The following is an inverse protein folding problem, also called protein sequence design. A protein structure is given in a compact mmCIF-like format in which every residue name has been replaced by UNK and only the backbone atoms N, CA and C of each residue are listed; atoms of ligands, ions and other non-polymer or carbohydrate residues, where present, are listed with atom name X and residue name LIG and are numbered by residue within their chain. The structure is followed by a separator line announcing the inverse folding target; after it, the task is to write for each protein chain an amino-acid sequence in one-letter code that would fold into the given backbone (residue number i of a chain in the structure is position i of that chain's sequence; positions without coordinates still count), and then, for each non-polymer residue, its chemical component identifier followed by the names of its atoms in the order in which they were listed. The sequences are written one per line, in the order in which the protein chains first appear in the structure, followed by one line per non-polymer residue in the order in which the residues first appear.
data_IF_244806757167
#
_entry.id   IF_244806757167
#
_cell.length_a   1.000
_cell.length_b   1.000
_cell.length_c   1.000
_cell.angle_alpha   90.00
_cell.angle_beta   90.00
_cell.angle_gamma   90.00
#
_symmetry.space_group_name_H-M   'P 1'
#
loop_
_entity.id
_entity.type
_entity.pdbx_description
1 polymer ?
#
# COMPACT_ATOMS: atom_id res chain seq x y z
N UNK A 1 -8.88 30.38 -5.18
CA UNK A 1 -8.17 29.39 -5.69
C UNK A 1 -7.18 29.27 -4.23
N UNK A 2 -7.35 28.38 -3.61
CA UNK A 2 -6.76 28.40 -1.90
C UNK A 2 -5.26 27.43 -2.41
N UNK A 3 -3.86 27.99 -2.08
CA UNK A 3 -2.95 27.10 -2.50
C UNK A 3 -3.07 26.00 -1.71
N UNK A 4 -3.24 24.67 -2.58
CA UNK A 4 -3.10 23.71 -2.02
C UNK A 4 -1.73 23.37 -1.33
N UNK A 5 -1.59 23.44 -0.21
CA UNK A 5 0.37 23.30 0.57
C UNK A 5 0.43 21.67 0.17
N UNK A 6 2.24 21.42 0.10
CA UNK A 6 2.16 19.83 0.01
C UNK A 6 2.06 19.35 1.49
N UNK A 7 1.20 17.88 1.10
CA UNK A 7 0.48 17.30 2.46
C UNK A 7 1.39 16.41 2.28
N UNK A 8 1.40 16.47 4.19
CA UNK A 8 2.00 15.28 4.53
C UNK A 8 1.44 14.62 5.84
N UNK A 9 1.70 13.05 5.89
CA UNK A 9 1.02 12.22 6.50
C UNK A 9 1.52 12.54 8.36
N UNK A 10 0.00 12.09 8.86
CA UNK A 10 0.26 12.08 10.61
C UNK A 10 1.64 11.94 10.77
N UNK A 11 2.19 10.86 10.21
CA UNK A 11 3.68 10.27 10.51
C UNK A 11 4.78 10.90 9.95
N UNK A 12 4.69 12.56 9.50
CA UNK A 12 5.72 12.93 9.15
C UNK A 12 6.02 13.12 7.63
N UNK A 13 5.65 12.04 7.22
CA UNK A 13 6.11 11.96 5.43
C UNK A 13 5.52 12.46 4.53
N UNK A 14 6.27 13.02 2.97
CA UNK A 14 5.83 13.74 2.32
C UNK A 14 4.85 12.91 1.61
N UNK A 15 3.43 13.83 1.40
CA UNK A 15 2.71 13.62 -0.03
C UNK A 15 3.29 14.23 -1.16
N UNK A 16 3.31 13.00 -2.55
CA UNK A 16 3.38 14.19 -3.51
C UNK A 16 2.35 14.06 -4.38
N UNK A 17 2.14 15.89 -4.65
CA UNK A 17 0.90 15.75 -5.26
C UNK A 17 1.19 15.94 -6.82
N UNK A 18 0.62 14.98 -7.51
CA UNK A 18 0.82 14.88 -9.50
C UNK A 18 -0.51 16.19 -9.54
N UNK A 19 -0.48 15.98 -11.42
CA UNK A 19 -1.59 16.33 -12.15
C UNK A 19 -2.73 14.67 -12.14
N UNK A 20 -4.18 15.18 -12.14
CA UNK A 20 -4.86 13.98 -12.13
C UNK A 20 -4.70 13.16 -13.43
N UNK A 21 -4.18 13.66 -14.54
CA UNK A 21 -3.65 12.62 -16.36
C UNK A 21 -2.82 12.23 -15.59
N UNK A 22 -1.43 12.60 -14.98
CA UNK A 22 -0.46 11.63 -14.76
C UNK A 22 -0.53 10.62 -14.29
N UNK A 23 -1.54 10.83 -12.49
CA UNK A 23 -2.13 9.60 -11.78
C UNK A 23 -2.99 8.94 -11.92
N UNK A 24 -3.79 9.18 -13.01
CA UNK A 24 -4.65 7.78 -14.32
C UNK A 24 -3.50 7.59 -14.97
N UNK A 25 -2.67 8.03 -15.65
CA UNK A 25 -1.94 7.41 -16.41
C UNK A 25 -0.41 6.22 -15.88
N UNK A 26 -0.20 6.65 -14.48
CA UNK A 26 0.99 6.23 -14.09
C UNK A 26 0.67 4.90 -13.17
N UNK A 27 0.02 5.44 -12.28
CA UNK A 27 -0.44 4.34 -10.82
C UNK A 27 -2.04 3.74 -11.03
N UNK A 28 -2.72 4.24 -11.77
CA UNK A 28 -3.97 3.53 -11.77
C UNK A 28 -4.42 2.47 -13.04
N UNK A 29 -4.42 1.13 -12.92
CA UNK A 29 -4.94 0.26 -13.09
C UNK A 29 -5.01 0.44 -15.07
N UNK A 30 -4.68 0.31 -15.81
CA UNK A 30 -5.03 0.16 -17.29
C UNK A 30 -6.60 0.04 -17.39
N UNK A 31 -7.54 1.21 -17.89
CA UNK A 31 -9.07 0.69 -18.24
C UNK A 31 -8.88 -0.58 -19.44
N UNK A 32 -9.35 -1.03 -19.23
CA UNK A 32 -9.95 -2.18 -20.06
C UNK A 32 -10.40 -2.09 -21.65
N UNK A 33 -9.61 -2.68 -22.26
CA UNK A 33 -9.54 -2.02 -23.82
C UNK A 33 -10.65 -2.26 -24.69
N UNK A 34 -11.51 -2.71 -24.01
CA UNK A 34 -12.98 -2.69 -24.64
C UNK A 34 -13.96 -1.07 -24.35
N UNK A 35 -13.43 -0.53 -23.10
CA UNK A 35 -14.40 0.50 -22.76
C UNK A 35 -13.38 2.12 -23.07
N UNK A 36 -14.73 2.75 -23.38
CA UNK A 36 -14.76 3.94 -24.27
C UNK A 36 -15.38 5.06 -23.23
N UNK A 37 -14.52 5.67 -22.27
CA UNK A 37 -15.26 6.70 -21.28
C UNK A 37 -15.95 7.57 -22.19
N UNK A 38 -15.84 7.97 -23.48
CA UNK A 38 -17.05 9.11 -23.63
C UNK A 38 -18.20 8.23 -24.41
N UNK A 39 -18.52 7.29 -25.05
CA UNK A 39 -19.95 5.94 -24.88
C UNK A 39 -20.44 6.03 -23.82
N UNK A 40 -19.24 5.20 -22.49
CA UNK A 40 -19.99 5.41 -21.10
C UNK A 40 -20.51 6.37 -20.38
N UNK A 41 -20.06 7.31 -20.79
CA UNK A 41 -20.79 9.44 -20.09
C UNK A 41 -21.80 9.01 -21.07
N UNK A 42 -22.06 8.82 -22.57
CA UNK A 42 -23.27 9.19 -23.16
C UNK A 42 -24.19 8.07 -22.79
N UNK A 43 -24.19 6.54 -22.64
CA UNK A 43 -24.49 5.73 -21.82
C UNK A 43 -25.43 5.98 -20.58
N UNK A 44 -24.48 6.54 -19.82
CA UNK A 44 -25.19 7.42 -18.07
C UNK A 44 -26.17 8.91 -17.94
N UNK A 45 -25.93 9.47 -19.22
CA UNK A 45 -26.68 10.40 -19.90
C UNK A 45 -28.60 10.06 -20.43
N UNK A 46 -27.95 9.27 -20.67
CA UNK A 46 -29.29 8.10 -21.31
C UNK A 46 -30.24 7.64 -20.09
N UNK A 47 -29.34 5.86 -19.93
CA UNK A 47 -29.63 5.51 -18.54
C UNK A 47 -30.87 5.24 -17.43
N UNK A 48 -31.46 4.91 -17.19
CA UNK A 48 -32.63 4.75 -16.44
C UNK A 48 -34.00 5.41 -16.84
N UNK A 49 -34.90 5.83 -15.87
CA UNK A 49 -35.95 7.80 -16.65
C UNK A 49 -35.37 8.51 -16.34
N UNK A 50 -36.44 9.66 -16.81
CA UNK A 50 -35.91 11.09 -17.30
C UNK A 50 -35.00 11.43 -15.32
N UNK A 51 -36.37 11.39 -14.50
CA UNK A 51 -36.12 11.71 -13.02
C UNK A 51 -34.64 10.85 -12.32
N UNK A 52 -34.50 9.72 -12.94
CA UNK A 52 -33.35 8.99 -12.04
C UNK A 52 -32.16 8.61 -13.30
N UNK A 53 -31.94 9.09 -14.16
CA UNK A 53 -30.52 9.49 -14.70
C UNK A 53 -29.51 9.42 -14.02
N UNK A 54 -28.90 8.70 -13.96
CA UNK A 54 -27.45 8.33 -13.52
C UNK A 54 -26.46 10.22 -13.80
N UNK A 55 -26.39 10.52 -14.72
CA UNK A 55 -26.13 11.89 -15.53
C UNK A 55 -27.31 12.71 -16.25
N UNK A 56 -27.49 13.70 -15.12
CA UNK A 56 -28.79 14.60 -15.41
C UNK A 56 -28.70 15.28 -16.32
N UNK A 57 -29.50 16.30 -16.59
CA UNK A 57 -29.75 17.06 -17.67
C UNK A 57 -28.73 18.54 -17.42
N UNK A 58 -28.81 18.64 -15.78
CA UNK A 58 -27.64 19.68 -15.83
C UNK A 58 -26.23 19.48 -15.48
N UNK A 59 -25.76 18.30 -16.37
CA UNK A 59 -24.74 17.30 -16.25
C UNK A 59 -23.88 17.62 -14.72
N UNK A 60 -24.75 16.88 -13.95
CA UNK A 60 -24.46 16.83 -12.37
C UNK A 60 -25.09 15.31 -12.46
N UNK A 61 -24.51 14.77 -11.26
CA UNK A 61 -24.64 13.34 -10.30
C UNK A 61 -26.23 13.34 -10.18
N UNK A 62 -26.74 12.31 -10.52
CA UNK A 62 -27.86 12.81 -9.82
C UNK A 62 -28.26 12.69 -8.20
N UNK A 63 -27.13 11.83 -7.75
CA UNK A 63 -27.03 11.73 -6.19
C UNK A 63 -26.63 13.63 -5.55
N UNK A 64 -26.07 14.05 -6.21
CA UNK A 64 -25.67 15.64 -6.10
C UNK A 64 -25.64 16.62 -7.33
N UNK A 65 -27.45 16.34 -7.32
CA UNK A 65 -27.92 17.74 -7.87
C UNK A 65 -27.50 19.08 -7.05
N UNK A 66 -27.18 19.20 -6.05
CA UNK A 66 -26.82 20.89 -5.16
C UNK A 66 -25.26 19.84 -4.66
N UNK A 67 -24.52 20.83 -4.08
CA UNK A 67 -23.29 20.77 -3.66
C UNK A 67 -23.68 19.82 -2.35
N UNK A 68 -22.46 18.98 -2.03
CA UNK A 68 -22.75 19.17 -0.18
C UNK A 68 -22.97 20.05 0.61
N UNK A 69 -21.89 20.98 0.70
CA UNK A 69 -21.89 21.85 1.29
C UNK A 69 -23.09 22.68 1.58
N UNK A 70 -24.01 22.83 0.10
CA UNK A 70 -25.52 23.61 0.22
C UNK A 70 -26.61 23.31 1.26
N UNK A 71 -26.17 21.76 1.03
CA UNK A 71 -27.59 21.17 1.51
C UNK A 71 -27.60 21.46 3.68
N UNK A 72 -29.11 21.17 3.53
CA UNK A 72 -29.12 22.03 5.09
C UNK A 72 -28.28 20.94 6.31
N UNK A 73 -27.77 21.64 6.93
CA UNK A 73 -26.81 21.36 8.47
C UNK A 73 -27.07 19.56 8.80
N UNK A 74 -28.45 19.32 8.88
CA UNK A 74 -28.77 17.99 9.85
C UNK A 74 -28.39 16.71 9.30
N UNK A 75 -27.36 16.81 7.98
CA UNK A 75 -27.03 15.26 7.14
C UNK A 75 -25.41 15.38 6.95
N UNK A 76 -24.47 15.27 7.44
CA UNK A 76 -23.47 15.46 7.75
C UNK A 76 -23.27 13.53 7.06
N UNK A 77 -24.02 12.75 7.71
CA UNK A 77 -23.86 11.44 7.82
C UNK A 77 -24.21 10.54 6.47
N UNK A 78 -25.16 11.19 5.19
CA UNK A 78 -26.08 10.81 4.67
C UNK A 78 -25.48 11.33 3.59
N UNK A 79 -24.68 12.85 3.36
CA UNK A 79 -24.69 13.18 2.39
C UNK A 79 -23.76 12.52 1.36
N UNK A 80 -23.13 11.87 1.45
CA UNK A 80 -22.06 11.07 0.62
C UNK A 80 -23.00 9.36 0.03
N UNK A 81 -23.36 8.96 0.74
CA UNK A 81 -24.44 7.68 0.89
C UNK A 81 -24.70 7.77 -0.61
N UNK A 82 -25.27 8.17 -1.19
CA UNK A 82 -25.39 8.69 -3.00
C UNK A 82 -24.31 8.16 -3.71
N UNK A 83 -22.96 8.13 -3.50
CA UNK A 83 -21.71 7.77 -3.68
C UNK A 83 -21.76 6.35 -4.31
N UNK A 84 -22.08 5.38 -3.39
CA UNK A 84 -22.73 3.61 -3.58
C UNK A 84 -23.51 3.82 -4.87
N UNK A 85 -24.80 4.66 -4.65
CA UNK A 85 -25.59 4.77 -6.39
C UNK A 85 -24.76 4.89 -7.38
N UNK A 86 -23.79 5.98 -7.77
CA UNK A 86 -23.31 6.67 -8.75
C UNK A 86 -22.32 5.61 -9.39
N UNK A 87 -21.59 4.49 -8.11
CA UNK A 87 -20.28 3.76 -8.82
C UNK A 87 -20.81 2.73 -8.66
N UNK A 88 -22.42 2.17 -8.49
CA UNK A 88 -22.93 0.97 -9.39
C UNK A 88 -23.42 1.14 -10.94
N UNK A 89 -23.88 2.61 -11.14
CA UNK A 89 -24.38 3.11 -12.22
C UNK A 89 -23.01 3.34 -13.36
N UNK A 90 -21.89 3.82 -12.43
CA UNK A 90 -20.64 3.35 -13.29
C UNK A 90 -20.36 2.10 -14.04
N UNK A 91 -20.02 1.12 -12.95
CA UNK A 91 -20.02 -0.10 -13.10
C UNK A 91 -20.86 -0.98 -14.23
N UNK A 92 -22.23 -0.90 -14.08
CA UNK A 92 -23.16 -0.72 -14.51
C UNK A 92 -23.01 -0.75 -16.51
N UNK A 93 -22.81 0.77 -16.25
CA UNK A 93 -22.76 1.83 -17.52
C UNK A 93 -21.49 0.56 -18.58
N UNK A 94 -20.00 0.65 -17.60
CA UNK A 94 -18.91 0.06 -18.35
C UNK A 94 -18.82 -1.60 -18.08
N UNK A 95 -19.78 -2.39 -18.14
CA UNK A 95 -20.32 -3.53 -17.64
C UNK A 95 -19.31 -4.12 -19.61
N UNK A 96 -18.37 -5.13 -18.66
CA UNK A 96 -17.91 -6.35 -20.16
C UNK A 96 -18.86 -7.74 -19.68
N UNK A 97 -18.88 -8.25 -21.03
CA UNK A 97 -19.54 -9.20 -21.27
C UNK A 97 -18.76 -10.41 -20.83
N UNK A 98 -18.96 -11.44 -20.14
CA UNK A 98 -18.56 -12.46 -19.30
C UNK A 98 -17.41 -12.24 -18.11
N UNK A 99 -17.12 -10.73 -17.94
CA UNK A 99 -16.54 -10.29 -17.00
C UNK A 99 -17.35 -9.95 -16.03
N UNK A 100 -17.04 -10.57 -14.56
CA UNK A 100 -17.32 -9.55 -13.62
C UNK A 100 -15.96 -8.89 -12.39
N UNK A 101 -16.85 -7.54 -12.41
CA UNK A 101 -16.44 -6.76 -11.15
C UNK A 101 -15.45 -7.31 -10.14
N UNK A 102 -14.44 -6.87 -10.21
CA UNK A 102 -13.59 -7.55 -9.08
C UNK A 102 -13.56 -7.04 -7.65
N UNK A 103 -14.29 -5.69 -7.30
CA UNK A 103 -14.54 -5.14 -6.39
C UNK A 103 -15.83 -4.47 -5.99
N UNK A 104 -16.17 -4.90 -4.88
CA UNK A 104 -17.51 -3.89 -4.35
C UNK A 104 -17.67 -3.06 -3.65
N UNK A 105 -18.34 -1.95 -3.96
CA UNK A 105 -18.46 -0.24 -2.88
C UNK A 105 -19.29 -0.20 -2.23
N UNK A 106 -18.71 0.10 -0.77
CA UNK A 106 -19.66 0.27 0.24
C UNK A 106 -19.50 1.75 1.07
N UNK A 107 -20.53 2.43 1.35
CA UNK A 107 -20.49 3.29 2.69
C UNK A 107 -20.13 2.76 3.98
N UNK A 108 -19.14 3.19 4.97
CA UNK A 108 -19.76 2.73 5.83
C UNK A 108 -20.40 3.33 6.37
N UNK A 109 -21.46 2.12 7.52
CA UNK A 109 -22.45 2.58 7.85
C UNK A 109 -22.67 3.47 9.63
N UNK A 110 -21.07 3.29 10.07
CA UNK A 110 -21.08 3.64 11.00
C UNK A 110 -19.62 4.93 11.42
N UNK A 111 -19.45 6.25 10.16
CA UNK A 111 -18.21 6.33 10.14
C UNK A 111 -17.56 7.13 11.48
N UNK A 112 -16.53 7.16 11.34
CA UNK A 112 -15.67 7.75 12.72
C UNK A 112 -15.59 9.58 12.37
N UNK A 113 -15.98 10.39 12.91
CA UNK A 113 -15.38 11.45 12.55
C UNK A 113 -14.50 12.08 13.43
N UNK A 114 -13.99 12.09 14.31
CA UNK A 114 -13.07 12.29 15.18
C UNK A 114 -11.45 11.92 14.13
N UNK A 115 -10.39 11.84 14.89
CA UNK A 115 -9.14 11.76 14.89
C UNK A 115 -8.97 10.56 15.76
N UNK A 116 -9.89 10.52 17.17
CA UNK A 116 -9.35 9.43 17.29
C UNK A 116 -9.57 7.80 17.42
N UNK A 117 -9.29 7.44 15.97
CA UNK A 117 -8.90 6.13 15.24
C UNK A 117 -8.82 4.89 16.37
N UNK A 118 -8.96 3.86 16.15
CA UNK A 118 -8.11 2.66 16.54
C UNK A 118 -8.04 1.92 15.30
N UNK A 119 -7.82 0.57 15.78
CA UNK A 119 -7.67 -0.19 14.47
C UNK A 119 -8.39 -1.31 13.97
N UNK A 120 -9.56 -1.03 14.64
CA UNK A 120 -11.07 -1.32 14.25
C UNK A 120 -12.08 -0.24 13.22
N UNK A 121 -11.20 0.72 13.15
CA UNK A 121 -11.74 2.04 12.93
C UNK A 121 -11.82 2.12 11.41
N UNK A 122 -13.11 1.63 10.48
CA UNK A 122 -13.20 1.49 8.96
C UNK A 122 -13.10 3.44 8.51
N UNK A 123 -12.71 3.14 7.02
CA UNK A 123 -13.06 4.53 6.37
C UNK A 123 -14.55 4.52 6.32
N UNK A 124 -14.52 6.29 5.79
CA UNK A 124 -16.01 6.45 5.38
C UNK A 124 -16.50 5.35 4.57
N UNK A 125 -15.75 5.54 3.65
CA UNK A 125 -16.04 4.73 2.22
C UNK A 125 -14.87 3.58 1.99
N UNK A 126 -15.26 2.22 1.17
CA UNK A 126 -14.17 1.49 0.77
C UNK A 126 -14.44 0.38 -0.41
N UNK A 127 -14.05 0.09 -1.26
CA UNK A 127 -13.85 -0.69 -2.18
C UNK A 127 -13.42 -2.84 -1.78
N UNK A 128 -14.27 -3.26 -1.34
CA UNK A 128 -13.70 -4.88 -0.75
C UNK A 128 -13.48 -5.54 -2.20
N UNK A 129 -12.06 -6.57 -2.09
CA UNK A 129 -11.97 -7.41 -2.94
C UNK A 129 -12.98 -8.68 -2.90
N UNK A 130 -13.90 -9.12 -4.08
CA UNK A 130 -14.92 -9.87 -3.82
C UNK A 130 -13.67 -11.30 -3.91
N UNK A 131 -13.08 -11.92 -4.70
CA UNK A 131 -11.96 -12.79 -4.18
C UNK A 131 -11.22 -13.27 -3.11
N UNK A 132 -11.59 -12.32 -2.01
CA UNK A 132 -10.73 -12.57 -0.80
C UNK A 132 -12.00 -13.04 0.21
N UNK A 133 -11.74 -13.99 1.24
CA UNK A 133 -12.82 -15.01 1.51
C UNK A 133 -13.44 -13.94 2.70
N UNK A 134 -14.36 -13.80 2.91
CA UNK A 134 -15.23 -13.42 4.23
C UNK A 134 -14.57 -13.29 6.09
N UNK A 135 -14.15 -14.70 5.44
CA UNK A 135 -13.45 -15.25 7.05
C UNK A 135 -12.53 -14.16 7.59
N UNK A 136 -11.79 -13.71 6.65
CA UNK A 136 -10.30 -12.42 6.38
C UNK A 136 -10.95 -11.24 7.22
N UNK A 137 -10.49 -10.85 7.77
CA UNK A 137 -10.42 -9.04 8.66
C UNK A 137 -10.81 -8.44 7.50
N UNK A 138 -11.30 -7.07 8.18
CA UNK A 138 -12.01 -6.15 7.04
C UNK A 138 -10.47 -5.28 6.21
N UNK A 139 -9.53 -4.97 6.79
CA UNK A 139 -8.72 -4.04 6.33
C UNK A 139 -8.04 -5.62 4.95
N UNK A 140 -7.72 -6.44 5.54
CA UNK A 140 -7.19 -7.77 4.37
C UNK A 140 -8.00 -7.82 3.23
N UNK A 141 -9.57 -7.45 3.24
CA UNK A 141 -10.21 -7.22 2.32
C UNK A 141 -10.36 -5.96 1.27
N UNK A 142 -9.88 -4.87 2.24
CA UNK A 142 -10.17 -3.62 1.46
C UNK A 142 -9.17 -2.96 0.44
N UNK A 143 -9.69 -3.11 -0.62
CA UNK A 143 -8.38 -2.70 -2.19
C UNK A 143 -8.26 -1.01 -1.89
N UNK A 144 -9.08 -0.48 -1.81
CA UNK A 144 -9.47 0.98 -1.80
C UNK A 144 -10.20 1.76 -0.33
N UNK A 145 -9.25 2.57 0.39
CA UNK A 145 -9.80 3.37 1.23
C UNK A 145 -10.73 4.81 0.86
N UNK A 146 -11.99 5.02 1.40
CA UNK A 146 -12.23 6.72 1.06
C UNK A 146 -12.76 7.17 1.85
N UNK A 147 -12.03 8.79 2.09
CA UNK A 147 -12.88 9.16 3.52
C UNK A 147 -13.57 11.04 2.54
N UNK A 148 -14.36 11.05 3.38
CA UNK A 148 -15.29 12.60 3.21
C UNK A 148 -15.55 13.41 4.03
N UNK A 149 -15.50 14.66 3.56
CA UNK A 149 -15.73 15.58 4.50
C UNK A 149 -16.82 16.26 4.11
N UNK A 150 -17.73 16.91 4.87
CA UNK A 150 -18.47 18.56 3.81
C UNK A 150 -18.05 19.26 3.71
N UNK A 151 -17.16 19.68 4.64
CA UNK A 151 -16.60 21.44 5.23
C UNK A 151 -14.98 21.02 4.67
N UNK A 152 -14.70 21.95 3.30
CA UNK A 152 -13.24 22.20 3.17
C UNK A 152 -12.15 22.47 4.11
N UNK A 153 -12.58 22.82 5.56
CA UNK A 153 -11.39 23.22 6.48
C UNK A 153 -10.60 21.70 6.95
N UNK A 154 -11.68 20.70 6.98
CA UNK A 154 -11.22 19.14 7.48
C UNK A 154 -10.19 18.62 6.16
N UNK A 155 -9.31 19.35 5.36
CA UNK A 155 -9.00 18.93 4.09
C UNK A 155 -7.95 17.93 5.05
N UNK A 156 -7.38 18.52 6.24
CA UNK A 156 -6.41 18.01 7.43
C UNK A 156 -6.49 16.73 7.48
N UNK A 157 -8.19 16.99 8.44
CA UNK A 157 -8.56 15.32 8.96
C UNK A 157 -8.78 14.11 8.18
N UNK A 158 -9.15 14.30 6.53
CA UNK A 158 -9.59 14.07 5.80
C UNK A 158 -8.47 12.98 5.49
N UNK A 159 -7.07 13.87 5.18
CA UNK A 159 -5.87 13.25 4.91
C UNK A 159 -5.12 12.32 6.20
N UNK A 160 -5.06 12.76 7.08
CA UNK A 160 -5.18 11.88 8.70
C UNK A 160 -5.92 10.63 8.36
N UNK A 161 -7.19 10.51 8.02
CA UNK A 161 -7.89 9.53 8.09
C UNK A 161 -7.57 8.49 6.86
N UNK A 162 -7.00 8.93 5.40
CA UNK A 162 -6.98 8.43 4.30
C UNK A 162 -5.42 7.96 4.36
N UNK A 163 -4.59 8.44 4.90
CA UNK A 163 -3.43 7.97 5.14
C UNK A 163 -3.14 6.77 6.38
N UNK A 164 -4.05 6.77 7.42
CA UNK A 164 -4.33 5.69 8.42
C UNK A 164 -4.97 4.68 7.79
N UNK A 165 -6.60 4.57 7.16
CA UNK A 165 -6.52 3.97 6.42
C UNK A 165 -5.60 3.04 5.74
N UNK A 166 -4.85 3.92 4.54
CA UNK A 166 -3.77 3.03 3.98
C UNK A 166 -2.78 2.32 4.36
N UNK A 167 -2.02 2.57 5.91
CA UNK A 167 -1.58 2.22 6.84
C UNK A 167 -1.94 1.21 7.05
N UNK A 168 -3.72 0.89 7.70
CA UNK A 168 -3.88 -0.34 8.33
C UNK A 168 -3.99 -1.51 7.36
N UNK A 169 -4.38 -1.11 5.98
CA UNK A 169 -4.38 -2.08 4.82
C UNK A 169 -2.83 -2.55 4.23
N UNK A 170 -2.05 -1.64 4.49
CA UNK A 170 -0.96 -2.38 4.05
C UNK A 170 0.04 -3.35 5.35
N UNK A 171 -0.41 -2.70 6.73
CA UNK A 171 0.03 -3.28 8.29
C UNK A 171 -0.42 -4.78 7.97
N UNK A 172 -1.83 -4.81 8.03
CA UNK A 172 -2.69 -6.01 8.72
C UNK A 172 -2.59 -7.07 7.11
N UNK A 173 -2.93 -6.42 6.23
CA UNK A 173 -2.47 -7.89 5.16
C UNK A 173 -1.07 -7.83 4.60
N UNK A 174 -0.60 -9.06 4.39
CA UNK A 174 0.78 -8.96 4.15
C UNK A 174 0.69 -9.49 2.75
N UNK A 175 -0.39 -9.94 1.80
CA UNK A 175 -0.49 -10.18 0.61
C UNK A 175 -0.08 -8.57 0.17
N UNK A 176 -0.43 -7.14 0.77
CA UNK A 176 -0.63 -6.09 0.17
C UNK A 176 0.69 -5.46 -0.64
N UNK A 177 1.26 -5.14 -1.34
CA UNK A 177 2.47 -4.16 -2.34
C UNK A 177 2.03 -2.63 -2.22
N UNK A 178 0.98 -2.05 -2.44
CA UNK A 178 0.34 -0.87 -2.95
C UNK A 178 -1.02 -0.87 -2.61
N UNK A 179 -1.86 0.14 -2.23
CA UNK A 179 -2.89 0.73 -2.34
C UNK A 179 -3.62 2.02 -2.60
N UNK A 180 -4.54 2.11 -2.45
CA UNK A 180 -5.45 2.95 -3.21
C UNK A 180 -6.26 3.73 -1.93
N UNK A 181 -6.97 5.35 -2.77
CA UNK A 181 -8.10 5.75 -1.53
C UNK A 181 -8.28 6.62 -2.51
N UNK A 182 -8.77 7.56 -2.38
CA UNK A 182 -9.57 8.56 -2.39
C UNK A 182 -10.16 9.61 -1.12
N UNK A 183 -10.16 10.94 -1.47
CA UNK A 183 -10.68 11.69 -0.45
C UNK A 183 -11.42 12.52 -1.10
N UNK A 184 -12.79 13.28 -0.69
CA UNK A 184 -13.57 14.24 -0.69
C UNK A 184 -14.12 15.46 0.09
N UNK A 185 -13.98 16.32 -0.15
CA UNK A 185 -13.92 17.45 0.59
C UNK A 185 -14.94 18.62 -0.67
N UNK A 186 -16.21 18.71 0.37
CA UNK A 186 -17.29 19.15 -0.59
C UNK A 186 -17.97 18.38 -1.90
N UNK A 187 -17.03 19.08 -3.04
CA UNK A 187 -17.04 18.69 -4.13
C UNK A 187 -15.47 18.61 -4.75
N UNK A 188 -14.98 18.80 -4.01
CA UNK A 188 -12.99 18.47 -4.61
C UNK A 188 -12.77 17.19 -4.08
N UNK A 189 -12.23 15.99 -5.17
CA UNK A 189 -12.08 14.83 -4.81
C UNK A 189 -10.34 14.82 -5.04
N UNK A 190 -9.71 13.72 -4.38
CA UNK A 190 -8.31 13.77 -4.57
C UNK A 190 -8.46 12.11 -5.03
N UNK A 191 -7.47 11.46 -5.49
CA UNK A 191 -7.05 9.91 -5.65
C UNK A 191 -5.99 10.25 -5.31
N UNK A 192 -5.81 8.98 -4.66
CA UNK A 192 -4.65 8.35 -3.63
C UNK A 192 -3.83 7.22 -3.80
N UNK A 193 -2.31 7.22 -3.60
CA UNK A 193 -1.90 5.98 -3.88
C UNK A 193 -0.51 5.73 -2.78
N UNK A 194 0.03 4.75 -2.76
CA UNK A 194 0.54 4.64 -1.45
C UNK A 194 1.33 2.98 -1.66
N UNK A 195 2.68 3.16 -1.39
CA UNK A 195 3.45 2.04 -1.29
C UNK A 195 4.34 2.09 0.22
N UNK A 196 5.66 1.13 0.02
CA UNK A 196 6.56 1.24 0.99
C UNK A 196 7.63 2.61 0.57
N UNK A 197 7.30 2.63 -0.80
CA UNK A 197 8.73 3.84 -0.80
C UNK A 197 7.97 5.14 -0.99
N UNK A 198 6.66 5.74 -1.10
CA UNK A 198 6.35 6.92 -1.45
C UNK A 198 4.42 7.08 -1.33
N UNK A 199 4.23 8.22 -1.06
CA UNK A 199 2.91 8.65 -0.98
C UNK A 199 2.75 9.59 -1.78
N UNK A 200 1.22 9.82 -3.12
CA UNK A 200 0.84 10.34 -3.89
C UNK A 200 -0.43 10.90 -4.23
N UNK A 201 -1.13 12.16 -4.45
CA UNK A 201 -2.25 12.70 -3.99
C UNK A 201 -2.29 13.12 -5.69
N UNK A 202 -3.73 13.18 -6.44
CA UNK A 202 -3.67 13.82 -7.40
C UNK A 202 -3.82 14.98 -7.26
N UNK A 203 -3.76 16.19 -7.98
CA UNK A 203 -4.71 17.42 -7.93
C UNK A 203 -6.33 17.06 -7.27
N UNK A 204 -6.32 17.73 -6.70
CA UNK A 204 -8.08 17.75 -6.54
C UNK A 204 -8.93 18.39 -8.04
N UNK A 205 -9.86 17.24 -8.65
CA UNK A 205 -10.99 17.99 -9.27
C UNK A 205 -12.32 17.82 -8.64
N UNK A 206 -13.20 18.19 -9.62
CA UNK A 206 -14.54 18.85 -9.22
C UNK A 206 -15.41 17.05 -9.82
N UNK A 207 -15.48 15.89 -8.35
CA UNK A 207 -16.06 14.85 -9.03
C UNK A 207 -17.33 14.75 -9.43
N UNK A 208 -18.03 15.73 -9.41
CA UNK A 208 -20.28 16.01 -9.65
C UNK A 208 -19.59 16.51 -11.06
N UNK A 209 -18.83 17.25 -11.58
CA UNK A 209 -18.96 18.23 -12.70
C UNK A 209 -17.55 17.77 -13.85
N UNK A 210 -16.90 17.02 -13.52
CA UNK A 210 -15.45 16.25 -14.24
C UNK A 210 -15.41 14.94 -13.53
N UNK A 211 -16.70 14.13 -14.52
CA UNK A 211 -17.72 12.65 -14.51
C UNK A 211 -16.65 11.86 -15.38
N UNK A 212 -15.72 12.20 -16.15
CA UNK A 212 -14.86 11.62 -17.00
C UNK A 212 -13.95 11.14 -16.22
N UNK A 213 -13.21 11.84 -15.12
CA UNK A 213 -12.06 11.35 -14.38
C UNK A 213 -12.41 10.26 -13.44
N UNK A 214 -13.91 10.70 -12.93
CA UNK A 214 -14.55 9.45 -12.05
C UNK A 214 -14.93 8.32 -12.62
N UNK A 215 -15.67 8.14 -13.66
CA UNK A 215 -15.84 7.28 -14.49
C UNK A 215 -14.40 6.90 -14.61
N UNK A 216 -13.22 6.75 -15.19
CA UNK A 216 -12.19 6.23 -15.28
C UNK A 216 -11.86 5.50 -13.76
N UNK A 217 -11.50 6.58 -13.06
CA UNK A 217 -10.93 5.85 -11.46
C UNK A 217 -11.82 4.79 -11.20
N UNK A 218 -13.39 4.59 -11.12
CA UNK A 218 -14.05 3.32 -10.81
C UNK A 218 -13.94 2.38 -11.28
N UNK A 219 -13.61 2.89 -12.96
CA UNK A 219 -14.00 1.91 -14.04
C UNK A 219 -12.32 0.91 -13.81
N UNK A 220 -11.48 1.80 -13.87
CA UNK A 220 -10.47 0.88 -13.76
C UNK A 220 -9.96 0.22 -12.37
N UNK A 221 -10.31 0.79 -11.57
CA UNK A 221 -10.39 -0.08 -9.94
C UNK A 221 -11.06 -1.23 -10.47
N UNK A 222 -12.46 -1.46 -10.86
CA UNK A 222 -13.42 -2.44 -10.59
C UNK A 222 -12.81 -3.41 -11.47
N UNK A 223 -12.34 -3.27 -12.80
CA UNK A 223 -11.51 -4.75 -13.47
C UNK A 223 -10.48 -5.07 -13.64
N UNK A 224 -9.68 -4.38 -12.66
CA UNK A 224 -8.73 -4.82 -12.31
C UNK A 224 -7.96 -5.75 -11.74
N UNK A 225 -7.26 -6.73 -12.71
CA UNK A 225 -6.90 -7.87 -11.25
C UNK A 225 -6.17 -8.06 -9.81
N UNK A 226 -6.37 -8.77 -8.90
CA UNK A 226 -5.56 -8.28 -8.07
C UNK A 226 -4.24 -8.11 -7.65
N UNK A 227 -3.48 -8.40 -8.88
CA UNK A 227 -2.26 -8.07 -8.74
C UNK A 227 -1.88 -6.59 -9.17
N UNK A 228 -3.02 -5.98 -10.33
CA UNK A 228 -3.05 -4.65 -10.43
C UNK A 228 -3.40 -3.64 -9.28
N UNK A 229 -4.22 -4.50 -8.57
CA UNK A 229 -5.24 -3.93 -6.90
C UNK A 229 -3.95 -3.84 -5.89
N UNK A 230 -2.74 -4.42 -6.08
CA UNK A 230 -1.49 -4.33 -5.45
C UNK A 230 -1.33 -5.68 -4.80
N UNK A 231 -2.74 -6.58 -4.80
CA UNK A 231 -1.63 -8.28 -4.35
C UNK A 231 -0.46 -8.73 -4.67
N UNK A 232 0.48 -9.33 -3.87
CA UNK A 232 1.56 -10.10 -4.32
C UNK A 232 0.58 -11.74 -4.83
N UNK A 233 1.00 -11.62 -6.28
CA UNK A 233 0.48 -13.22 -6.48
C UNK A 233 1.63 -14.24 -6.56
N UNK A 234 2.17 -14.12 -5.28
CA UNK A 234 3.14 -15.17 -5.12
C UNK A 234 2.92 -15.42 -3.39
N UNK A 235 2.40 -14.75 -2.49
CA UNK A 235 1.63 -14.63 -1.61
C UNK A 235 0.01 -15.80 -1.37
N UNK A 236 -0.33 -16.87 -1.28
CA UNK A 236 -1.85 -17.27 -1.58
C UNK A 236 -2.31 -17.55 0.09
N UNK A 237 -3.56 -16.83 0.29
CA UNK A 237 -4.25 -17.30 1.30
C UNK A 237 -4.96 -18.20 1.51
N UNK A 238 -4.49 -19.22 2.23
CA UNK A 238 -5.70 -20.64 2.85
C UNK A 238 -6.66 -20.23 3.35
N UNK A 239 -8.07 -20.77 2.69
CA UNK A 239 -9.20 -20.54 3.07
C UNK A 239 -9.74 -20.90 4.18
N UNK A 240 -9.14 -21.62 5.63
CA UNK A 240 -9.88 -22.14 6.70
C UNK A 240 -8.13 -21.43 7.72
N UNK A 241 -7.07 -21.08 7.42
CA UNK A 241 -5.94 -20.96 8.32
C UNK A 241 -6.09 -18.97 7.94
N UNK A 242 -5.31 -18.34 9.42
CA UNK A 242 -4.79 -17.29 9.08
C UNK A 242 -2.79 -17.42 8.69
N UNK A 243 -2.90 -18.47 7.90
CA UNK A 243 -1.63 -18.82 7.01
C UNK A 243 -1.20 -18.72 5.45
N UNK A 244 -0.45 -17.81 5.21
CA UNK A 244 -0.09 -18.15 4.19
C UNK A 244 0.88 -19.37 3.51
N UNK A 245 0.70 -19.04 2.46
CA UNK A 245 1.98 -19.63 1.40
C UNK A 245 2.70 -18.45 0.50
N UNK A 246 3.32 -18.34 1.18
CA UNK A 246 4.73 -17.49 0.51
C UNK A 246 5.70 -18.24 -0.33
N UNK A 247 5.84 -17.81 -1.91
CA UNK A 247 6.62 -18.53 -2.96
C UNK A 247 7.94 -17.51 -2.45
N UNK A 248 9.23 -17.94 -2.58
CA UNK A 248 10.59 -17.61 -2.50
C UNK A 248 11.02 -18.14 -4.16
N UNK A 249 11.47 -17.05 -4.44
CA UNK A 249 12.78 -17.63 -5.69
C UNK A 249 14.06 -17.44 -5.49
N UNK A 250 15.00 -17.91 -5.98
CA UNK A 250 16.68 -17.77 -6.08
C UNK A 250 16.86 -17.11 -6.89
N UNK A 251 17.97 -16.25 -7.27
CA UNK A 251 18.20 -15.74 -8.18
C UNK A 251 18.64 -16.93 -9.60
N UNK A 252 19.14 -18.12 -9.47
CA UNK A 252 18.43 -18.71 -10.23
C UNK A 252 17.96 -19.73 -10.86
N UNK A 253 16.90 -18.72 -10.19
CA UNK A 253 15.10 -19.41 -11.11
C UNK A 253 14.33 -20.37 -9.97
N UNK A 254 15.13 -21.09 -8.79
CA UNK A 254 14.74 -21.94 -7.84
C UNK A 254 13.49 -21.34 -6.64
N UNK A 255 12.41 -22.08 -7.12
CA UNK A 255 11.36 -21.47 -6.31
C UNK A 255 10.99 -22.80 -5.14
N UNK A 256 10.95 -22.58 -4.32
CA UNK A 256 10.24 -22.45 -2.94
C UNK A 256 8.87 -21.91 -2.32
N UNK A 257 8.33 -23.09 -1.57
CA UNK A 257 7.36 -22.76 -1.31
C UNK A 257 7.61 -22.90 0.28
N UNK A 258 7.16 -21.94 1.01
CA UNK A 258 6.53 -21.77 2.58
C UNK A 258 5.83 -21.84 3.10
N UNK A 259 5.06 -22.55 4.12
CA UNK A 259 3.30 -22.38 4.32
C UNK A 259 4.38 -21.39 5.97
N UNK A 260 3.18 -20.54 6.58
CA UNK A 260 3.47 -19.43 7.78
C UNK A 260 2.69 -20.32 9.20
N UNK A 261 3.67 -20.13 10.17
CA UNK A 261 3.23 -21.06 11.22
C UNK A 261 2.57 -19.70 12.40
N UNK A 262 4.38 -18.83 12.48
CA UNK A 262 3.84 -18.07 13.48
C UNK A 262 4.51 -16.81 13.04
N UNK A 263 4.10 -15.17 13.28
CA UNK A 263 4.32 -14.45 13.08
C UNK A 263 5.35 -14.01 14.34
N UNK A 264 6.63 -13.74 13.99
CA UNK A 264 7.84 -13.60 14.81
C UNK A 264 7.94 -11.90 15.07
N UNK A 265 7.90 -11.35 14.28
CA UNK A 265 8.16 -9.92 14.07
C UNK A 265 7.11 -9.12 13.31
N UNK A 266 6.65 -8.17 13.13
CA UNK A 266 5.57 -7.16 12.61
C UNK A 266 5.22 -5.88 12.43
N UNK A 267 6.23 -5.30 13.63
CA UNK A 267 6.27 -3.77 14.24
C UNK A 267 7.04 -2.87 12.95
N UNK A 268 7.36 -3.36 12.09
CA UNK A 268 8.32 -2.35 11.05
C UNK A 268 7.19 -2.44 10.09
N UNK A 269 6.01 -3.50 9.76
CA UNK A 269 4.60 -3.02 9.03
C UNK A 269 4.18 -1.92 9.17
N UNK A 270 4.06 -1.58 10.62
CA UNK A 270 3.29 -0.58 10.70
C UNK A 270 3.68 0.81 9.92
N UNK A 271 5.12 1.12 9.86
CA UNK A 271 5.54 2.23 8.97
C UNK A 271 5.21 2.06 7.51
N UNK A 272 4.40 3.13 6.83
CA UNK A 272 4.28 2.96 5.55
C UNK A 272 5.13 3.23 4.57
N UNK A 273 6.19 4.00 4.75
CA UNK A 273 8.15 4.48 3.97
C UNK A 273 8.58 3.47 4.76
N UNK A 274 9.18 2.33 4.35
CA UNK A 274 9.76 2.06 5.43
C UNK A 274 10.40 0.27 4.71
N UNK A 275 10.93 -0.45 5.70
CA UNK A 275 11.37 -2.06 4.94
C UNK A 275 9.78 -3.17 4.91
N UNK A 276 9.10 -2.18 5.51
CA UNK A 276 7.84 -2.95 5.80
C UNK A 276 7.41 -4.59 6.39
N UNK A 277 8.66 -4.77 6.96
CA UNK A 277 9.44 -6.05 7.06
C UNK A 277 8.65 -6.74 7.96
N UNK A 278 8.56 -7.79 7.78
CA UNK A 278 7.64 -8.90 8.47
C UNK A 278 8.80 -10.38 8.43
N UNK A 279 8.37 -10.71 9.59
CA UNK A 279 9.34 -11.65 9.99
C UNK A 279 8.24 -13.02 10.20
N UNK A 280 8.41 -14.47 9.58
CA UNK A 280 7.41 -15.50 10.03
C UNK A 280 8.97 -16.82 10.86
N UNK A 281 7.98 -17.47 11.60
CA UNK A 281 8.41 -19.53 11.80
C UNK A 281 7.73 -19.65 10.28
N UNK A 282 8.32 -20.43 9.78
CA UNK A 282 7.46 -21.00 8.51
C UNK A 282 8.26 -22.85 8.84
N UNK A 283 7.13 -22.98 7.53
CA UNK A 283 7.55 -24.71 7.37
C UNK A 283 8.09 -24.77 5.45
N UNK A 284 8.69 -25.34 4.83
CA UNK A 284 9.19 -25.72 3.55
C UNK A 284 7.82 -26.46 3.31
N UNK A 285 7.03 -26.46 1.96
CA UNK A 285 6.04 -27.35 1.49
C UNK A 285 6.79 -27.90 0.18
N UNK A 286 6.22 -29.25 0.06
CA UNK A 286 6.92 -30.12 -1.11
C UNK A 286 5.74 -31.06 -1.16
N UNK A 287 5.54 -31.14 -2.78
CA UNK A 287 3.94 -31.79 -2.68
C UNK A 287 2.36 -31.73 -2.14
N UNK A 288 2.37 -30.14 -1.60
CA UNK A 288 1.52 -30.00 -0.60
C UNK A 288 1.53 -30.55 0.75
N UNK A 289 2.75 -31.35 1.00
CA UNK A 289 3.00 -31.78 2.87
C UNK A 289 4.05 -30.47 3.17
N UNK A 290 3.83 -30.40 4.34
CA UNK A 290 5.01 -29.64 5.27
C UNK A 290 6.81 -30.42 5.19
N UNK A 291 7.53 -29.84 4.93
CA UNK A 291 9.31 -30.44 5.12
C UNK A 291 10.12 -30.04 5.68
N UNK A 292 10.76 -30.67 6.25
CA UNK A 292 12.08 -30.40 7.28
C UNK A 292 11.48 -29.94 8.28
N UNK A 293 12.58 -29.03 9.15
CA UNK A 293 12.63 -28.60 10.64
C UNK A 293 11.82 -27.08 9.62
N UNK A 294 11.13 -26.20 10.80
CA UNK A 294 10.73 -25.09 10.62
C UNK A 294 11.99 -23.95 10.57
N UNK A 295 11.53 -23.31 9.50
CA UNK A 295 12.71 -21.88 9.05
C UNK A 295 12.07 -20.78 10.01
N UNK A 296 12.99 -19.26 9.34
CA UNK A 296 12.53 -18.00 10.02
C UNK A 296 12.45 -17.62 7.98
N UNK A 297 11.09 -16.77 8.09
CA UNK A 297 11.33 -16.52 6.73
C UNK A 297 11.00 -14.57 7.06
N UNK A 298 11.87 -14.07 6.43
CA UNK A 298 11.40 -12.74 6.21
C UNK A 298 11.37 -11.37 4.91
N UNK A 299 10.21 -11.26 4.89
CA UNK A 299 9.85 -10.04 3.91
C UNK A 299 9.75 -8.70 4.22
N UNK A 300 10.43 -8.23 3.00
CA UNK A 300 10.91 -6.52 3.22
C UNK A 300 11.18 -5.81 2.00
N UNK A 301 10.94 -4.58 1.92
CA UNK A 301 11.39 -3.58 0.77
C UNK A 301 12.54 -3.25 1.38
N UNK A 302 13.56 -3.60 -0.15
CA UNK A 302 14.85 -2.94 0.39
C UNK A 302 15.14 -2.11 -0.81
N UNK A 303 16.51 -0.63 -0.75
CA UNK A 303 16.41 0.09 -1.33
C UNK A 303 17.28 -0.80 -3.02
N UNK A 304 16.50 -0.18 -4.00
CA UNK A 304 17.09 -0.47 -5.06
C UNK A 304 18.75 -1.28 -5.22
N UNK A 305 19.58 -0.10 -4.70
CA UNK A 305 20.97 0.66 -4.64
C UNK A 305 21.49 -0.35 -3.82
N UNK A 306 20.74 -0.99 -2.56
CA UNK A 306 21.80 -2.07 -1.72
C UNK A 306 21.92 -3.24 -2.09
N UNK A 307 22.69 -3.88 -2.05
CA UNK A 307 23.50 -5.14 -1.68
C UNK A 307 21.99 -6.35 -1.21
N UNK A 308 21.83 -7.12 -1.65
CA UNK A 308 20.95 -7.85 -0.65
C UNK A 308 21.89 -8.68 0.40
N UNK A 309 20.66 -8.80 1.38
CA UNK A 309 21.25 -9.35 2.45
C UNK A 309 21.55 -11.03 2.17
N UNK A 310 20.57 -11.76 1.83
CA UNK A 310 21.61 -13.07 1.20
C UNK A 310 22.87 -12.97 0.55
N UNK A 311 23.17 -12.48 -0.88
CA UNK A 311 24.46 -12.28 -1.74
C UNK A 311 25.59 -11.61 -0.82
N UNK A 312 25.16 -11.05 0.49
CA UNK A 312 26.03 -10.23 1.00
C UNK A 312 26.53 -11.76 2.07
N UNK A 313 25.46 -12.30 2.58
CA UNK A 313 26.29 -13.93 3.23
C UNK A 313 27.17 -14.85 2.22
N UNK A 314 26.24 -15.13 1.36
CA UNK A 314 27.18 -15.87 0.12
C UNK A 314 28.64 -15.22 0.34
N UNK A 315 28.73 -14.17 -0.19
CA UNK A 315 30.28 -13.73 -1.00
C UNK A 315 31.07 -13.22 0.58
N UNK A 316 30.81 -13.29 1.95
CA UNK A 316 31.51 -13.83 3.45
C UNK A 316 31.78 -14.86 3.41
N UNK A 317 31.02 -16.00 3.11
CA UNK A 317 31.07 -17.37 3.28
C UNK A 317 32.16 -17.97 2.48
N UNK A 318 31.86 -17.43 1.01
CA UNK A 318 32.78 -17.87 -0.05
C UNK A 318 34.54 -17.15 -0.46
N UNK A 319 34.37 -16.26 1.08
CA UNK A 319 35.94 -15.30 0.52
C UNK A 319 37.43 -15.67 1.21
N UNK A 320 37.23 -17.37 0.84
CA UNK A 320 38.11 -17.86 1.00
C UNK A 320 39.15 -17.59 2.45
N UNK A 321 38.31 -17.48 3.59
CA UNK A 321 38.61 -17.55 4.83
C UNK A 321 39.57 -18.52 5.34
N UNK A 322 40.71 -18.20 7.07
CA UNK A 322 41.30 -18.95 7.25
C UNK A 322 40.15 -19.96 7.96
N UNK A 323 40.18 -21.05 8.51
CA UNK A 323 39.56 -22.19 9.33
C UNK A 323 38.40 -21.12 10.44
N UNK A 324 39.24 -20.81 11.34
CA UNK A 324 39.41 -20.36 12.15
C UNK A 324 38.38 -18.67 11.60
N UNK A 325 38.31 -18.02 11.10
CA UNK A 325 37.22 -17.32 10.61
C UNK A 325 35.92 -17.78 9.87
N UNK A 326 36.12 -19.22 9.43
CA UNK A 326 35.06 -20.07 8.88
C UNK A 326 34.17 -20.85 10.40
N UNK A 327 34.88 -20.66 10.93
CA UNK A 327 33.99 -21.54 12.34
C UNK A 327 33.22 -20.68 13.21
N UNK A 328 34.27 -19.03 13.21
CA UNK A 328 33.73 -17.70 14.06
C UNK A 328 32.70 -17.30 13.15
N UNK A 329 32.38 -17.65 12.09
CA UNK A 329 31.18 -17.02 10.79
C UNK A 329 29.90 -18.18 11.06
N UNK A 330 30.18 -19.50 11.44
CA UNK A 330 29.36 -20.34 11.35
C UNK A 330 28.76 -19.95 12.51
N UNK A 331 29.53 -19.78 13.74
CA UNK A 331 28.99 -19.61 14.85
C UNK A 331 28.24 -18.34 15.23
N UNK A 332 28.38 -17.11 14.24
CA UNK A 332 28.08 -15.56 14.27
C UNK A 332 27.01 -15.51 13.98
N UNK A 333 26.50 -16.02 12.35
CA UNK A 333 26.03 -15.91 11.24
C UNK A 333 25.10 -16.84 10.77
N UNK A 334 23.54 -16.40 10.63
CA UNK A 334 22.04 -17.38 10.59
C UNK A 334 22.65 -17.93 9.40
N UNK A 335 22.64 -19.17 9.08
CA UNK A 335 22.43 -19.96 7.57
C UNK A 335 21.33 -19.55 6.56
N UNK A 336 21.40 -18.81 5.87
CA UNK A 336 20.78 -18.86 4.59
C UNK A 336 20.27 -19.70 3.48
N UNK A 337 19.19 -20.42 3.79
CA UNK A 337 18.81 -21.59 2.73
C UNK A 337 18.33 -20.86 1.53
N UNK A 338 17.50 -19.96 1.73
CA UNK A 338 17.00 -19.27 0.37
C UNK A 338 17.04 -17.88 -0.03
N UNK A 339 17.15 -17.07 -1.10
CA UNK A 339 17.00 -15.51 -0.58
C UNK A 339 16.53 -15.48 -2.27
N UNK A 340 15.77 -14.15 -2.76
CA UNK A 340 15.84 -13.13 -3.75
C UNK A 340 14.76 -12.43 -4.31
N UNK A 341 14.86 -11.81 -4.95
CA UNK A 341 13.77 -10.36 -5.21
C UNK A 341 12.32 -11.32 -5.80
N UNK A 342 11.63 -10.59 -5.15
CA UNK A 342 10.00 -11.21 -5.22
C UNK A 342 9.70 -10.82 -7.08
N UNK A 343 9.33 -11.68 -7.92
CA UNK A 343 9.28 -11.55 -9.28
C UNK A 343 7.46 -11.31 -9.22
N UNK A 344 7.38 -10.73 -10.09
CA UNK A 344 6.02 -9.97 -10.52
C UNK A 344 5.74 -10.38 -11.96
N UNK A 345 4.15 -11.29 -12.28
CA UNK A 345 4.13 -11.66 -13.70
C UNK A 345 3.60 -10.29 -14.53
N UNK A 346 4.04 -9.81 -15.00
CA UNK A 346 3.62 -8.76 -16.50
C UNK A 346 2.52 -8.66 -17.32
N UNK A 347 2.69 -9.69 -17.51
CA UNK A 347 1.48 -10.55 -18.65
C UNK A 347 2.98 -10.73 -19.59
N UNK A 348 4.47 -9.95 -19.70
CA UNK A 348 5.01 -10.14 -21.34
C UNK A 348 6.46 -10.98 -20.34
N UNK A 349 6.92 -10.58 -19.09
CA UNK A 349 7.80 -11.08 -18.67
C UNK A 349 7.78 -10.81 -16.83
N UNK A 350 7.88 -11.78 -15.97
CA UNK A 350 8.46 -11.63 -14.73
C UNK A 350 9.75 -10.96 -14.09
N UNK A 351 9.37 -9.98 -13.48
CA UNK A 351 10.24 -8.56 -13.32
C UNK A 351 10.22 -8.79 -11.81
N UNK A 352 11.26 -7.89 -11.13
CA UNK A 352 11.18 -7.67 -9.61
C UNK A 352 10.47 -6.59 -9.95
N UNK A 353 9.99 -7.04 -8.38
CA UNK A 353 8.40 -5.99 -8.07
C UNK A 353 9.08 -4.62 -7.26
N UNK A 354 9.33 -3.94 -8.22
CA UNK A 354 9.08 -2.17 -8.65
C UNK A 354 7.91 -1.28 -8.73
N UNK A 355 6.79 -1.46 -7.51
CA UNK A 355 5.63 -0.95 -7.87
C UNK A 355 6.60 0.90 -8.49
N UNK A 356 5.37 1.56 -9.25
CA UNK A 356 6.07 2.66 -10.28
C UNK A 356 6.20 3.79 -9.02
N UNK A 357 7.21 4.28 -9.75
CA UNK A 357 7.68 5.73 -9.25
C UNK A 357 7.39 6.61 -9.42
N UNK A 358 7.53 8.01 -8.93
CA UNK A 358 7.29 9.58 -9.76
C UNK A 358 8.30 9.47 -10.48
N UNK A 359 7.87 9.64 -12.11
CA UNK A 359 8.92 10.32 -13.04
C UNK A 359 9.57 11.67 -12.12
N UNK A 360 10.68 11.60 -12.34
CA UNK A 360 11.57 13.19 -12.38
C UNK A 360 10.97 14.02 -13.14
N UNK A 361 11.20 15.11 -12.80
CA UNK A 361 10.36 16.80 -13.47
C UNK A 361 10.42 16.97 -14.71
N UNK A 362 11.92 16.82 -15.36
CA UNK A 362 12.41 16.41 -16.50
C UNK A 362 11.79 15.44 -17.37
N UNK A 363 11.22 14.59 -16.87
CA UNK A 363 10.83 12.64 -17.41
C UNK A 363 9.44 14.02 -17.20
N UNK A 364 8.68 14.16 -16.60
CA UNK A 364 7.16 14.40 -16.77
C UNK A 364 7.08 15.48 -17.80
N UNK A 365 7.72 16.39 -17.37
CA UNK A 365 7.43 17.46 -18.92
C UNK A 365 8.07 17.08 -20.08
N UNK A 366 8.55 16.22 -20.51
CA UNK A 366 8.93 15.45 -21.86
C UNK A 366 7.89 14.12 -22.24
N UNK A 367 7.16 14.25 -21.44
CA UNK A 367 6.20 13.23 -21.28
C UNK A 367 4.73 14.39 -21.89
N UNK A 368 5.07 15.37 -21.56
CA UNK A 368 4.03 16.40 -21.43
C UNK A 368 2.97 16.14 -20.74
N UNK A 369 3.24 15.90 -19.19
CA UNK A 369 2.56 16.10 -18.23
C UNK A 369 2.77 17.90 -17.33
N UNK A 370 1.69 17.95 -17.13
CA UNK A 370 1.69 19.28 -16.22
C UNK A 370 2.50 18.97 -14.62
N UNK A 371 3.53 19.54 -14.34
CA UNK A 371 3.95 19.70 -13.20
C UNK A 371 3.17 20.85 -12.12
N UNK A 372 2.37 20.40 -11.23
CA UNK A 372 1.75 21.03 -10.17
C UNK A 372 2.36 22.58 -9.79
N UNK A 373 2.25 23.77 -9.52
CA UNK A 373 3.04 24.88 -8.79
C UNK A 373 3.29 24.39 -7.99
N UNK A 374 4.19 24.64 -7.47
CA UNK A 374 4.77 24.71 -5.63
C UNK A 374 4.35 26.11 -4.94
N UNK A 375 2.87 25.60 -4.02
CA UNK A 375 2.39 26.72 -3.58
C UNK A 375 3.83 27.52 -2.95
N UNK A 376 4.38 28.58 -2.93
CA UNK A 376 5.26 29.14 -2.41
C UNK A 376 4.32 30.07 -1.24
N UNK A 377 4.47 30.49 -0.48
CA UNK A 377 3.66 31.56 0.77
C UNK A 377 2.56 31.36 1.26
N UNK A 378 2.51 31.12 3.16
CA UNK A 378 1.71 32.18 3.63
C UNK A 378 2.73 32.51 4.66
N UNK A 379 2.21 33.76 5.36
CA UNK A 379 3.34 34.61 6.23
C UNK A 379 3.42 33.91 7.76
N UNK A 380 4.79 33.57 8.47
CA UNK A 380 4.60 32.95 9.74
C UNK A 380 3.96 33.80 10.63
N UNK A 381 2.39 33.19 11.01
CA UNK A 381 2.29 34.01 12.54
C UNK A 381 1.09 32.74 13.27
N UNK A 382 0.89 31.95 12.06
CA UNK A 382 0.37 31.04 13.03
C UNK A 382 0.27 29.36 12.90
N UNK A 383 1.16 28.98 11.75
CA UNK A 383 1.86 27.30 11.68
C UNK A 383 2.49 27.05 13.32
N UNK A 384 1.96 26.60 13.62
CA UNK A 384 2.68 25.19 15.35
C UNK A 384 2.89 24.24 14.72
N UNK A 385 3.61 24.25 14.00
CA UNK A 385 4.70 23.17 14.02
C UNK A 385 3.99 21.71 13.54
N UNK A 386 3.76 20.96 12.48
CA UNK A 386 3.72 19.82 11.58
C UNK A 386 3.90 20.21 10.24
N UNK A 387 3.69 21.39 9.77
CA UNK A 387 3.93 21.49 8.07
C UNK A 387 5.17 22.21 8.03
N UNK A 388 5.83 21.36 6.92
CA UNK A 388 7.05 21.87 6.13
C UNK A 388 7.36 21.61 4.79
N UNK A 389 6.88 22.88 3.88
CA UNK A 389 6.68 22.41 2.64
C UNK A 389 8.19 21.82 2.25
N UNK A 390 7.98 21.04 1.85
CA UNK A 390 9.07 20.82 0.77
C UNK A 390 8.94 20.18 -0.30
N UNK A 391 9.56 21.09 -1.34
CA UNK A 391 9.36 20.86 -3.06
C UNK A 391 9.71 19.55 -3.37
N UNK A 392 8.90 19.28 -4.81
CA UNK A 392 8.83 17.68 -5.37
C UNK A 392 10.40 17.75 -5.52
N UNK A 393 10.93 18.75 -6.19
CA UNK A 393 12.39 18.26 -6.32
C UNK A 393 13.45 18.31 -5.19
N UNK A 394 13.01 18.02 -3.48
CA UNK A 394 13.53 17.61 -2.80
C UNK A 394 13.12 16.68 -1.98
N UNK A 395 11.89 15.84 -2.39
CA UNK A 395 11.81 14.67 -2.29
C UNK A 395 12.60 13.56 -2.79
N UNK A 396 13.36 12.75 -2.31
CA UNK A 396 14.08 11.69 -2.39
C UNK A 396 13.59 10.68 -2.41
N UNK A 397 12.64 9.99 -3.32
CA UNK A 397 11.62 8.82 -2.67
C UNK A 397 13.12 8.00 -3.26
N UNK A 398 13.20 6.69 -2.47
CA UNK A 398 13.90 5.86 -2.36
C UNK A 398 13.49 4.58 -2.89
N UNK A 399 13.37 4.35 -4.44
CA UNK A 399 13.11 3.02 -4.75
C UNK A 399 13.28 1.66 -4.30
N UNK A 400 12.39 1.20 -3.74
CA UNK A 400 12.59 -0.71 -3.18
C UNK A 400 12.32 -1.40 -4.27
N UNK A 401 13.21 -2.41 -3.95
CA UNK A 401 12.67 -3.60 -4.28
C UNK A 401 12.06 -4.57 -3.77
N UNK A 402 10.98 -5.74 -3.91
CA UNK A 402 10.04 -6.33 -2.49
C UNK A 402 11.54 -7.90 -2.66
N UNK A 403 11.90 -8.38 -1.30
CA UNK A 403 12.99 -8.95 -1.45
C UNK A 403 12.27 -10.40 -0.33
N UNK A 404 12.73 -11.62 -0.19
CA UNK A 404 12.81 -12.22 0.50
C UNK A 404 14.30 -12.66 1.02
N UNK A 405 14.05 -13.57 2.20
CA UNK A 405 15.22 -14.56 2.99
C UNK A 405 14.68 -15.55 3.84
N UNK A 406 15.11 -16.84 3.72
CA UNK A 406 14.55 -17.78 4.83
C UNK A 406 16.21 -17.95 5.28
N UNK A 407 16.12 -18.23 6.61
CA UNK A 407 16.59 -18.34 7.35
C UNK A 407 16.86 -19.63 8.28
N UNK A 408 17.74 -20.86 8.29
CA UNK A 408 17.74 -22.39 9.05
C UNK A 408 16.99 -22.25 10.05
N UNK A 409 17.84 -21.27 11.12
CA UNK A 409 17.93 -21.12 12.68
C UNK A 409 16.99 -20.26 13.28
N UNK A 410 15.87 -20.83 14.18
CA UNK A 410 14.76 -19.63 14.79
C UNK A 410 15.17 -18.91 15.91
N UNK A 411 15.37 -17.81 15.66
CA UNK A 411 16.05 -16.59 17.16
C UNK A 411 14.76 -16.13 17.55
N UNK A 412 14.66 -15.77 18.75
CA UNK A 412 13.80 -14.79 19.69
C UNK A 412 14.39 -13.90 19.80
N UNK A 413 13.71 -12.80 18.91
CA UNK A 413 13.90 -11.36 19.53
C UNK A 413 14.11 -10.84 20.56
N UNK A 414 14.99 -9.98 20.43
CA UNK A 414 15.69 -8.98 21.83
C UNK A 414 14.22 -8.53 22.47
N UNK A 415 13.08 -7.75 21.99
CA UNK A 415 12.13 -7.14 22.69
C UNK A 415 11.72 -8.24 23.67
N UNK A 416 11.35 -9.49 23.34
CA UNK A 416 11.13 -10.63 24.10
C UNK A 416 11.58 -10.82 24.88
N UNK A 417 13.02 -10.71 25.28
CA UNK A 417 13.67 -10.60 26.20
C UNK A 417 13.03 -10.48 27.82
N UNK A 418 12.94 -11.49 28.71
CA UNK A 418 12.28 -10.98 30.13
C UNK A 418 13.31 -10.48 31.27
N UNK A 419 14.19 -9.96 30.55
CA UNK A 419 15.67 -9.63 31.74
C UNK A 419 16.13 -8.46 31.23
N UNK A 420 16.43 -7.59 31.52
CA UNK A 420 17.79 -6.56 31.28
C UNK A 420 19.31 -7.48 31.36
N UNK A 421 19.22 -8.48 32.36
CA UNK A 421 20.19 -9.28 32.27
C UNK A 421 20.46 -10.37 31.32
N UNK A 422 19.18 -10.97 30.54
CA UNK A 422 20.01 -11.49 29.44
C UNK A 422 19.89 -10.66 27.98
N UNK A 423 19.91 -9.46 27.85
CA UNK A 423 19.69 -8.26 26.95
C UNK A 423 21.52 -7.98 27.15
N UNK A 424 21.80 -8.09 28.16
CA UNK A 424 23.60 -7.37 28.33
C UNK A 424 24.30 -8.56 28.23
N UNK A 425 23.86 -9.96 28.44
CA UNK A 425 24.25 -11.05 27.99
C UNK A 425 24.51 -10.97 26.72
N UNK A 426 23.75 -11.26 25.97
CA UNK A 426 23.73 -11.57 24.36
C UNK A 426 24.22 -10.31 23.92
N UNK A 427 24.12 -8.62 24.70
CA UNK A 427 25.17 -7.85 23.96
C UNK A 427 26.36 -7.74 24.20
N UNK A 428 26.60 -8.69 25.72
CA UNK A 428 28.08 -8.62 25.86
C UNK A 428 28.80 -9.78 25.23
N UNK A 429 28.19 -11.13 24.50
CA UNK A 429 28.40 -12.27 24.10
C UNK A 429 28.83 -11.70 22.54
N UNK A 430 28.44 -11.11 22.11
CA UNK A 430 28.20 -10.48 20.45
C UNK A 430 29.97 -9.55 20.75
N UNK A 431 29.78 -8.39 21.89
CA UNK A 431 31.20 -7.71 21.65
C UNK A 431 32.37 -8.87 22.20
N UNK A 432 32.12 -9.65 22.58
CA UNK A 432 33.28 -10.95 22.85
C UNK A 432 33.51 -11.50 21.73
N UNK A 433 32.84 -12.06 20.85
CA UNK A 433 32.70 -13.09 19.61
C UNK A 433 32.70 -14.16 20.32
N UNK A 434 31.84 -14.47 20.96
CA UNK A 434 31.92 -15.42 21.60
C UNK A 434 31.04 -16.25 21.38
N UNK A 435 30.89 -17.72 21.17
CA UNK A 435 30.16 -18.65 19.84
C UNK A 435 28.97 -19.35 21.13
N UNK A 436 28.50 -18.61 21.59
CA UNK A 436 27.44 -19.13 23.07
C UNK A 436 25.91 -18.15 22.48
N UNK A 437 25.36 -18.58 21.13
CA UNK A 437 24.31 -18.11 20.62
C UNK A 437 23.20 -19.13 20.51
N UNK A 438 22.89 -19.50 21.06
CA UNK A 438 21.34 -20.01 21.84
C UNK A 438 20.60 -19.09 22.00
N UNK A 439 21.02 -18.12 22.49
CA UNK A 439 20.12 -16.84 23.30
C UNK A 439 20.56 -15.28 22.33
N UNK A 440 19.81 -14.72 21.58
CA UNK A 440 18.84 -13.54 20.98
C UNK A 440 19.75 -13.28 19.77
N UNK A 441 19.03 -11.76 19.41
CA UNK A 441 19.26 -11.57 18.09
C UNK A 441 19.85 -9.89 18.34
N UNK A 442 21.20 -9.77 17.93
CA UNK A 442 21.63 -8.13 18.06
C UNK A 442 22.20 -7.43 17.23
N UNK A 443 21.94 -8.17 15.81
CA UNK A 443 22.80 -7.91 14.61
C UNK A 443 21.45 -8.12 13.27
N UNK A 444 20.77 -7.92 12.91
CA UNK A 444 19.98 -8.22 12.29
C UNK A 444 18.49 -7.75 11.75
N UNK A 445 18.33 -6.58 12.75
CA UNK A 445 16.89 -5.99 13.01
C UNK A 445 16.88 -4.80 12.97
N UNK A 446 18.49 -4.07 12.98
CA UNK A 446 18.59 -3.11 12.81
C UNK A 446 18.69 -2.61 11.59
N UNK A 447 17.85 -2.85 10.89
CA UNK A 447 17.12 -1.36 10.04
C UNK A 447 16.55 -0.33 10.60
N UNK A 448 17.91 0.12 11.08
CA UNK A 448 17.80 1.06 12.26
C UNK A 448 18.98 2.71 11.27
N UNK A 449 18.50 3.47 10.84
CA UNK A 449 19.32 4.75 10.50
C UNK A 449 21.14 4.61 10.42
N UNK A 450 21.16 4.64 8.97
CA UNK A 450 21.70 4.92 8.36
C UNK A 450 21.53 5.20 6.75
#
# INVERSE_FOLDING_TARGET
MSAHLGLTTPAGQFVSMVSVRYFLDTFLPPLHPAMDIHKILNRLKRMGTKSRRPITKHNRWWGFNINPIDRTPVINLTTFKRLADIVRDIVRAGEICGQTPSLDFYNNPQPIFDSERDETCLPDAYLVMTSVPETRTPWERIAVSGEYNVERWYEEENVVKVSESMCNIMREDPCRRFTFGFTIEDTEMKLWYCDRSQTVASQPFNFITDQETLVHFFLSLSYASPVQLGWDPTIAIQEHDRQYRITVQSVDGTECVYRTLEILSKSSASVIHGPGTRVWKAVRVVDGHDYGDPVVLKDCWVSCDRQREGTIHEKLRNAKPSDAFREAFDDSFLTVEQHGDVLIDSGMQRQPDRTPLILPPEEMEKNGYKIPPVSVTLKPRAARSLWREITYTKSQHERKVHYRIVFKEICKPIKRATSLQEVFKALGEICSGGSGLDFFFVRMLTTAYC
#
